data_IF_619711283370
#
_entry.id   IF_619711283370
#
_cell.length_a   1.000
_cell.length_b   1.000
_cell.length_c   1.000
_cell.angle_alpha   90.00
_cell.angle_beta   90.00
_cell.angle_gamma   90.00
#
_symmetry.space_group_name_H-M   'P 1'
#
loop_
_entity.id
_entity.type
_entity.pdbx_description
1 polymer ?
#
# COMPACT_ATOMS: atom_id res chain seq x y z
N UNK A 1 -18.28 -7.49 -8.11
CA UNK A 1 -18.28 -7.45 -6.83
C UNK A 1 -19.19 -8.56 -5.84
N UNK A 2 -18.47 -9.07 -4.88
CA UNK A 2 -19.34 -10.24 -4.41
C UNK A 2 -20.21 -9.35 -2.87
N UNK A 3 -21.28 -10.33 -2.59
CA UNK A 3 -22.10 -10.13 -1.20
C UNK A 3 -21.11 -9.97 0.38
N UNK A 4 -20.14 -10.42 0.17
CA UNK A 4 -19.03 -10.60 1.19
C UNK A 4 -18.21 -9.89 1.66
N UNK A 5 -17.36 -9.03 -0.25
CA UNK A 5 -16.72 -8.26 0.12
C UNK A 5 -17.58 -6.86 0.05
N UNK A 6 -18.76 -6.43 -0.23
CA UNK A 6 -19.52 -5.34 0.28
C UNK A 6 -19.91 -5.27 1.52
N UNK A 7 -19.84 -6.33 2.53
CA UNK A 7 -19.99 -6.40 3.74
C UNK A 7 -18.67 -6.32 4.41
N UNK A 8 -17.58 -6.53 4.12
CA UNK A 8 -16.31 -5.81 4.41
C UNK A 8 -16.17 -4.61 4.55
N UNK A 9 -16.55 -3.86 3.13
CA UNK A 9 -16.37 -2.53 3.12
C UNK A 9 -16.88 -1.61 3.87
N UNK A 10 -18.38 -1.91 3.99
CA UNK A 10 -19.55 -1.55 5.32
C UNK A 10 -18.71 -1.52 6.27
N UNK A 11 -18.40 -2.68 6.57
CA UNK A 11 -18.14 -2.86 7.90
C UNK A 11 -16.05 -2.25 8.10
N UNK A 12 -15.70 -2.06 7.25
CA UNK A 12 -14.43 -1.35 7.19
C UNK A 12 -14.75 0.17 7.94
N UNK A 13 -15.69 0.95 6.82
CA UNK A 13 -15.93 2.48 6.92
C UNK A 13 -16.78 2.80 8.12
N UNK A 14 -17.63 1.49 9.06
CA UNK A 14 -18.25 1.75 10.43
C UNK A 14 -17.27 1.76 11.47
N UNK A 15 -15.95 0.95 11.09
CA UNK A 15 -14.88 1.05 12.33
C UNK A 15 -14.73 2.66 12.52
N UNK A 16 -14.73 3.44 11.26
CA UNK A 16 -14.35 5.22 11.21
C UNK A 16 -15.27 5.80 11.44
N UNK A 17 -16.40 5.17 11.70
CA UNK A 17 -17.85 6.00 12.40
C UNK A 17 -18.40 6.15 10.55
N UNK A 18 -17.85 6.07 9.28
CA UNK A 18 -18.36 6.55 8.15
C UNK A 18 -19.48 5.80 7.78
N UNK A 19 -20.59 6.43 7.85
CA UNK A 19 -21.80 5.33 6.79
C UNK A 19 -22.61 5.64 5.61
N UNK A 20 -21.94 6.92 4.84
CA UNK A 20 -22.66 7.18 3.85
C UNK A 20 -22.46 6.66 2.79
N UNK A 21 -22.95 6.47 1.76
CA UNK A 21 -22.97 5.92 0.43
C UNK A 21 -21.71 6.08 -0.65
N UNK A 22 -21.40 7.57 -0.06
CA UNK A 22 -20.67 8.19 -1.06
C UNK A 22 -19.35 7.68 -0.35
N UNK A 23 -19.02 7.47 0.79
CA UNK A 23 -17.79 6.37 1.02
C UNK A 23 -17.77 4.94 1.00
N UNK A 24 -18.78 4.23 1.05
CA UNK A 24 -18.87 2.95 0.41
C UNK A 24 -18.39 3.41 -1.24
N UNK A 25 -18.66 3.97 -1.91
CA UNK A 25 -18.30 3.90 -3.01
C UNK A 25 -17.66 4.06 -3.57
N UNK A 26 -16.39 5.15 -2.96
CA UNK A 26 -15.39 5.39 -2.66
C UNK A 26 -14.43 4.24 -2.48
N UNK A 27 -15.18 3.43 -1.68
CA UNK A 27 -14.27 1.87 -0.89
C UNK A 27 -14.37 1.14 -1.77
N UNK A 28 -15.26 0.73 -2.38
CA UNK A 28 -15.67 0.14 -3.96
C UNK A 28 -14.93 -0.07 -4.92
N UNK A 29 -14.84 1.53 -5.44
CA UNK A 29 -13.70 1.97 -6.41
C UNK A 29 -12.16 1.38 -6.63
N UNK A 30 -11.70 1.85 -4.95
CA UNK A 30 -9.99 1.65 -4.49
C UNK A 30 -10.16 -0.12 -4.63
N UNK A 31 -11.19 -0.79 -3.96
CA UNK A 31 -11.20 -2.21 -4.03
C UNK A 31 -10.70 -3.11 -5.11
N UNK A 32 -11.96 -2.07 -6.39
CA UNK A 32 -11.78 -2.35 -7.35
C UNK A 32 -10.52 -2.47 -8.31
N UNK A 33 -10.06 -1.30 -8.02
CA UNK A 33 -8.79 -1.07 -9.02
C UNK A 33 -7.90 -2.18 -8.18
N UNK A 34 -7.47 -2.41 -6.76
CA UNK A 34 -6.37 -3.33 -6.42
C UNK A 34 -7.02 -4.51 -6.45
N UNK A 35 -8.26 -5.14 -6.91
CA UNK A 35 -8.62 -6.66 -7.38
C UNK A 35 -8.28 -6.57 -8.60
N UNK A 36 -8.46 -5.12 -9.74
CA UNK A 36 -7.62 -5.35 -11.30
C UNK A 36 -6.61 -5.80 -11.22
N UNK A 37 -5.62 -4.64 -10.21
CA UNK A 37 -4.20 -4.88 -10.63
C UNK A 37 -3.85 -6.18 -10.36
N UNK A 38 -4.06 -7.32 -8.73
CA UNK A 38 -3.36 -8.09 -8.60
C UNK A 38 -3.55 -9.45 -9.42
N UNK A 39 -4.43 -10.28 -10.08
CA UNK A 39 -4.92 -11.31 -10.54
C UNK A 39 -4.24 -11.33 -11.94
N UNK A 40 -3.53 -10.17 -11.97
CA UNK A 40 -3.01 -9.68 -13.32
C UNK A 40 -1.41 -10.40 -13.33
N UNK A 41 -0.71 -10.88 -12.02
CA UNK A 41 0.36 -11.63 -11.26
C UNK A 41 1.46 -10.41 -11.33
N UNK A 42 0.69 -9.42 -11.36
CA UNK A 42 1.30 -7.81 -11.08
C UNK A 42 1.37 -7.81 -9.51
N UNK A 43 2.75 -7.51 -8.89
CA UNK A 43 2.75 -7.84 -7.45
C UNK A 43 2.38 -6.01 -6.81
N UNK A 44 2.23 -5.90 -5.93
CA UNK A 44 1.86 -4.69 -4.77
C UNK A 44 3.03 -4.18 -4.93
N UNK A 45 2.86 -2.64 -5.74
CA UNK A 45 3.81 -1.54 -5.94
C UNK A 45 3.59 -0.51 -5.68
N UNK A 46 4.31 0.66 -5.15
CA UNK A 46 3.83 1.79 -4.69
C UNK A 46 3.16 2.79 -5.33
N UNK A 47 3.02 2.66 -6.89
CA UNK A 47 2.13 3.61 -7.70
C UNK A 47 1.01 3.05 -7.10
N UNK A 48 0.37 1.70 -7.13
CA UNK A 48 -1.24 0.72 -7.04
C UNK A 48 -0.98 1.55 -5.39
N UNK A 49 -0.57 1.19 -4.71
CA UNK A 49 -0.79 1.71 -3.11
C UNK A 49 -1.38 2.93 -3.28
N UNK A 50 -0.86 3.98 -3.37
CA UNK A 50 -0.91 5.66 -3.59
C UNK A 50 -1.87 5.88 -4.51
N UNK A 51 -2.56 5.50 -5.50
CA UNK A 51 -3.54 5.17 -6.48
C UNK A 51 -4.66 4.80 -5.63
N UNK A 52 -4.97 3.76 -4.80
CA UNK A 52 -5.48 2.97 -4.06
C UNK A 52 -5.92 4.19 -2.56
N UNK A 53 -4.99 5.05 -2.20
CA UNK A 53 -5.15 6.03 -1.25
C UNK A 53 -5.47 7.02 -2.14
N UNK A 54 -5.23 7.51 -3.09
CA UNK A 54 -6.04 8.38 -3.80
C UNK A 54 -7.87 8.23 -3.92
N UNK A 55 -8.15 6.97 -3.87
CA UNK A 55 -9.55 7.12 -4.45
C UNK A 55 -10.16 7.07 -3.10
N UNK A 56 -9.64 6.89 -1.88
CA UNK A 56 -10.16 6.61 -0.22
C UNK A 56 -10.18 8.19 0.29
N UNK A 57 -8.62 8.90 -0.07
CA UNK A 57 -8.69 10.26 0.35
C UNK A 57 -9.27 11.42 -0.37
N UNK A 58 -9.17 11.49 -1.67
CA UNK A 58 -9.81 12.35 -2.92
C UNK A 58 -11.11 13.65 -2.12
N UNK A 59 -12.05 12.71 -1.12
CA UNK A 59 -12.71 13.70 -1.17
C UNK A 59 -12.71 13.92 -0.01
N UNK A 60 -12.05 13.30 1.22
CA UNK A 60 -11.48 13.73 2.77
C UNK A 60 -10.82 15.14 3.09
N UNK A 61 -9.95 14.82 2.22
CA UNK A 61 -8.26 15.66 1.76
C UNK A 61 -7.61 15.80 0.82
N UNK A 62 -7.73 16.28 -0.11
CA UNK A 62 -7.70 15.73 -1.45
C UNK A 62 -5.86 16.74 -1.83
N UNK A 63 -5.43 17.18 -0.66
CA UNK A 63 -3.86 17.88 -0.92
C UNK A 63 -2.98 16.36 -0.27
N UNK A 64 -3.87 15.56 0.94
CA UNK A 64 -3.06 14.48 0.65
C UNK A 64 -3.25 13.27 0.09
N UNK A 65 -4.05 13.26 -0.66
CA UNK A 65 -4.77 12.17 -1.54
C UNK A 65 -3.46 11.81 -2.41
N UNK A 66 -3.26 10.44 -2.34
CA UNK A 66 -2.21 9.74 -3.38
C UNK A 66 -0.70 10.26 -2.89
N UNK A 67 -0.31 10.84 -2.44
CA UNK A 67 0.93 11.22 -1.80
C UNK A 67 1.78 10.04 -0.40
N UNK A 68 2.98 10.23 -0.46
CA UNK A 68 3.63 10.01 0.80
C UNK A 68 3.88 11.45 1.70
N UNK A 69 3.53 11.37 2.94
CA UNK A 69 3.63 12.50 3.89
C UNK A 69 5.02 12.47 4.05
N UNK A 70 4.93 14.29 4.00
CA UNK A 70 6.37 14.80 4.36
C UNK A 70 6.49 15.28 5.88
N UNK A 71 5.81 15.03 6.89
CA UNK A 71 5.94 15.11 8.07
C UNK A 71 5.46 13.81 9.18
N UNK A 72 6.65 13.72 10.38
CA UNK A 72 6.38 12.82 11.40
C UNK A 72 4.79 12.61 11.97
N UNK A 73 5.01 12.02 12.23
CA UNK A 73 3.50 10.83 12.73
C UNK A 73 3.49 10.06 13.86
N UNK A 74 2.36 10.54 14.60
CA UNK A 74 2.06 8.93 15.99
C UNK A 74 0.83 8.84 15.92
N UNK A 75 1.05 7.66 16.33
CA UNK A 75 -0.21 7.05 16.42
C UNK A 75 -0.77 6.50 17.92
N UNK A 76 -1.05 6.82 18.81
CA UNK A 76 -1.24 6.81 20.06
C UNK A 76 0.58 6.99 20.60
N UNK A 77 0.98 6.00 21.47
CA UNK A 77 1.98 6.71 22.04
C UNK A 77 3.51 6.31 21.26
N UNK A 78 3.02 5.85 19.79
CA UNK A 78 4.33 4.67 18.72
C UNK A 78 4.09 6.08 17.74
N UNK A 79 5.69 6.70 17.54
CA UNK A 79 6.22 7.37 16.25
C UNK A 79 6.42 6.68 15.01
N UNK A 80 6.20 6.72 14.30
CA UNK A 80 5.76 6.34 13.05
C UNK A 80 7.31 6.62 12.48
N UNK A 81 7.85 5.87 11.21
CA UNK A 81 8.85 6.22 10.54
C UNK A 81 8.66 8.02 10.10
N UNK A 82 10.15 8.29 10.28
CA UNK A 82 10.46 9.33 9.68
C UNK A 82 9.63 9.48 7.91
N UNK A 83 9.38 10.36 7.77
CA UNK A 83 8.89 11.00 5.84
C UNK A 83 10.04 10.60 5.11
N UNK A 84 11.58 10.61 5.41
CA UNK A 84 12.85 10.22 4.66
C UNK A 84 12.76 8.40 4.49
N UNK A 85 12.26 8.07 5.80
CA UNK A 85 12.32 6.74 5.36
C UNK A 85 11.62 5.58 5.08
N UNK A 86 9.84 6.38 4.88
CA UNK A 86 8.51 5.91 4.10
C UNK A 86 8.96 5.08 2.60
N UNK A 87 9.68 5.87 2.05
CA UNK A 87 9.73 5.30 0.91
C UNK A 87 10.57 4.14 0.38
N UNK A 88 11.92 4.38 1.13
CA UNK A 88 12.34 2.77 1.17
C UNK A 88 11.98 1.50 1.89
N UNK A 89 11.19 1.89 3.14
CA UNK A 89 9.77 0.56 3.56
C UNK A 89 9.52 0.25 2.77
N UNK A 90 8.49 1.04 2.13
CA UNK A 90 7.96 0.73 0.91
C UNK A 90 8.32 -0.15 0.05
N UNK A 91 9.14 0.21 -0.61
CA UNK A 91 10.03 -0.20 -1.57
C UNK A 91 10.29 -1.53 -1.13
N UNK A 92 10.68 -1.88 0.23
CA UNK A 92 11.30 -3.67 0.90
C UNK A 92 9.77 -4.13 0.99
N UNK A 93 8.46 -3.62 1.54
CA UNK A 93 7.41 -4.05 1.65
C UNK A 93 6.49 -4.39 0.02
N UNK A 94 6.99 -3.99 -0.85
CA UNK A 94 6.69 -3.96 -2.79
C UNK A 94 7.68 -5.28 -2.79
N UNK A 95 8.47 -5.92 -1.88
CA UNK A 95 10.05 -6.74 -2.93
C UNK A 95 8.98 -8.32 -2.60
N UNK A 96 8.82 -8.90 -3.47
CA UNK A 96 8.49 -10.46 -3.25
C UNK A 96 8.77 -10.88 -1.92
N UNK A 97 8.43 -11.87 -1.23
CA UNK A 97 9.52 -12.69 -0.19
C UNK A 97 10.53 -13.89 -1.40
N UNK A 98 10.05 -14.19 -2.52
CA UNK A 98 10.69 -15.00 -2.83
C UNK A 98 11.16 -14.77 -4.21
N UNK A 99 12.65 -15.05 -5.08
CA UNK A 99 12.88 -14.70 -6.26
C UNK A 99 11.79 -15.63 -7.06
N UNK A 100 11.68 -15.16 -8.12
CA UNK A 100 11.37 -15.77 -9.43
C UNK A 100 11.55 -17.23 -9.39
N UNK A 101 10.59 -18.78 -10.02
CA UNK A 101 10.82 -19.51 -9.73
C UNK A 101 11.87 -19.96 -11.44
N UNK A 102 11.99 -18.72 -12.27
CA UNK A 102 12.21 -19.08 -13.46
C UNK A 102 13.38 -18.04 -13.65
N UNK A 103 13.79 -17.37 -12.37
CA UNK A 103 15.19 -16.71 -12.43
C UNK A 103 16.28 -17.32 -12.29
N UNK A 104 17.59 -16.87 -13.37
CA UNK A 104 18.62 -17.17 -13.47
C UNK A 104 19.64 -16.60 -11.79
N UNK A 105 20.48 -17.48 -11.72
CA UNK A 105 21.91 -17.13 -10.87
C UNK A 105 22.08 -15.85 -10.86
N UNK A 106 22.40 -15.21 -11.61
CA UNK A 106 22.25 -13.68 -11.89
C UNK A 106 21.71 -12.92 -10.95
N UNK A 107 19.95 -13.26 -11.44
CA UNK A 107 18.67 -12.60 -10.95
C UNK A 107 18.96 -12.86 -9.43
N UNK A 108 18.90 -14.13 -9.48
CA UNK A 108 18.90 -14.24 -7.67
C UNK A 108 19.91 -13.47 -6.91
N UNK A 109 21.67 -13.46 -7.71
CA UNK A 109 22.06 -12.39 -6.86
C UNK A 109 22.30 -10.91 -6.94
N UNK A 110 21.36 -10.42 -7.77
CA UNK A 110 21.03 -9.13 -8.05
C UNK A 110 20.11 -8.62 -6.92
N UNK A 111 18.81 -9.50 -6.61
CA UNK A 111 17.66 -9.81 -6.12
C UNK A 111 18.25 -9.67 -4.77
N UNK A 112 18.82 -10.61 -4.06
CA UNK A 112 19.32 -10.41 -3.01
C UNK A 112 20.74 -9.43 -2.57
N UNK A 113 21.09 -8.77 -3.62
CA UNK A 113 22.22 -7.42 -3.52
C UNK A 113 20.76 -6.56 -2.85
N UNK A 114 19.85 -6.11 -4.12
CA UNK A 114 19.13 -5.36 -3.67
C UNK A 114 18.48 -5.71 -2.34
N UNK A 115 17.68 -7.12 -2.14
CA UNK A 115 16.73 -6.70 -0.62
C UNK A 115 17.96 -6.37 0.82
N UNK A 116 19.77 -6.92 0.30
CA UNK A 116 20.26 -6.75 1.59
C UNK A 116 20.53 -5.11 1.21
N UNK A 117 20.68 -4.36 0.59
CA UNK A 117 20.82 -2.64 0.44
C UNK A 117 20.23 -1.98 1.15
N UNK A 118 19.18 -2.57 0.54
CA UNK A 118 17.06 -1.89 1.51
C UNK A 118 17.18 -2.58 2.88
N UNK A 119 17.34 -3.63 3.20
CA UNK A 119 17.76 -3.80 4.88
C UNK A 119 18.69 -3.10 5.10
N UNK A 120 19.84 -2.66 5.00
CA UNK A 120 20.75 -2.25 5.87
C UNK A 120 20.59 0.06 5.74
N UNK A 121 20.02 0.00 4.67
CA UNK A 121 19.52 1.26 4.72
C UNK A 121 18.22 1.70 5.42
N UNK A 122 17.93 0.53 5.77
CA UNK A 122 16.17 0.79 6.61
C UNK A 122 17.13 0.67 8.10
N UNK A 123 17.88 0.37 8.16
CA UNK A 123 18.64 -0.22 10.11
C UNK A 123 19.59 1.18 10.05
N UNK A 124 20.00 2.57 9.53
CA UNK A 124 20.72 3.70 9.83
C UNK A 124 19.99 4.87 10.54
#
# INVERSE_FOLDING_TARGET
MDKKELKFLKESNAIEREYSEIALNDSIKAWEYAKNFIPSGRKIDIPMILTVHQFLMSRLDSRIAGKIRECDVWVGNRKCLAPEEIRLSLQDWCLPETCPDDANEETIEAYEDVKKFIRNMATL
#
